data_IF_527277438164
#
_entry.id   IF_527277438164
#
_cell.length_a   1.000
_cell.length_b   1.000
_cell.length_c   1.000
_cell.angle_alpha   90.00
_cell.angle_beta   90.00
_cell.angle_gamma   90.00
#
_symmetry.space_group_name_H-M   'P 1'
#
loop_
_entity.id
_entity.type
_entity.pdbx_description
1 polymer ?
#
# COMPACT_ATOMS: atom_id res chain seq x y z
N UNK A 1 -18.19 2.14 43.83
CA UNK A 1 -18.48 3.42 43.00
C UNK A 1 -17.02 3.69 41.99
N UNK A 2 -17.20 2.99 40.57
CA UNK A 2 -16.13 3.23 39.62
C UNK A 2 -14.81 4.55 39.69
N UNK A 3 -14.27 4.16 39.45
CA UNK A 3 -13.27 5.56 39.13
C UNK A 3 -13.53 6.00 37.92
N UNK A 4 -13.41 7.85 37.72
CA UNK A 4 -13.54 8.26 36.73
C UNK A 4 -12.43 8.02 35.78
N UNK A 5 -11.38 6.95 35.84
CA UNK A 5 -10.50 6.70 35.00
C UNK A 5 -10.58 4.97 34.18
N UNK A 6 -11.29 4.23 35.15
CA UNK A 6 -12.11 3.09 34.93
C UNK A 6 -13.16 3.30 33.89
N UNK A 7 -14.04 4.39 34.12
CA UNK A 7 -14.94 4.84 33.21
C UNK A 7 -14.48 5.65 31.95
N UNK A 8 -12.97 5.73 32.08
CA UNK A 8 -12.98 6.92 30.70
C UNK A 8 -12.15 5.43 30.01
N UNK A 9 -11.68 4.64 30.71
CA UNK A 9 -10.83 3.28 29.64
C UNK A 9 -12.05 2.33 29.15
N UNK A 10 -13.12 2.55 29.99
CA UNK A 10 -14.23 1.74 29.61
C UNK A 10 -14.68 2.17 27.76
N UNK A 11 -14.85 3.70 28.09
CA UNK A 11 -15.47 4.54 27.09
C UNK A 11 -14.43 4.30 25.83
N UNK A 12 -12.88 4.23 26.01
CA UNK A 12 -12.13 4.19 25.18
C UNK A 12 -12.15 3.02 24.28
N UNK A 13 -12.46 1.74 25.47
CA UNK A 13 -12.52 0.70 24.28
C UNK A 13 -13.65 0.31 23.93
N UNK A 14 -14.88 0.82 23.99
CA UNK A 14 -16.11 0.83 23.48
C UNK A 14 -15.58 1.42 22.12
N UNK A 15 -14.99 2.53 22.09
CA UNK A 15 -14.94 3.65 21.18
C UNK A 15 -13.76 2.48 19.81
N UNK A 16 -13.04 1.74 20.64
CA UNK A 16 -12.23 0.92 19.59
C UNK A 16 -13.04 -0.18 18.91
N UNK A 17 -13.51 -0.88 19.92
CA UNK A 17 -14.82 -2.02 19.06
C UNK A 17 -15.66 -1.08 18.09
N UNK A 18 -16.21 -0.06 18.32
CA UNK A 18 -16.70 0.63 17.58
C UNK A 18 -16.52 0.96 16.17
N UNK A 19 -14.87 1.08 15.96
CA UNK A 19 -14.41 1.81 15.34
C UNK A 19 -13.97 0.39 14.42
N UNK A 20 -13.34 -0.55 15.15
CA UNK A 20 -13.23 -1.93 14.49
C UNK A 20 -14.19 -2.00 13.65
N UNK A 21 -16.03 -2.34 13.92
CA UNK A 21 -16.68 -2.67 13.84
C UNK A 21 -17.34 -1.97 12.59
N UNK A 22 -17.02 -0.78 12.47
CA UNK A 22 -17.12 0.16 11.11
C UNK A 22 -16.25 -0.21 10.44
N UNK A 23 -14.94 -0.78 10.48
CA UNK A 23 -13.77 -1.18 9.78
C UNK A 23 -14.21 -2.74 9.06
N UNK A 24 -15.12 -3.27 8.87
CA UNK A 24 -16.12 -4.65 9.08
C UNK A 24 -15.13 -4.89 7.42
N UNK A 25 -14.80 -4.23 6.52
CA UNK A 25 -14.04 -4.62 5.13
C UNK A 25 -12.79 -3.47 5.50
N UNK A 26 -12.10 -3.20 6.54
CA UNK A 26 -11.49 -1.89 5.94
C UNK A 26 -10.10 -1.82 5.71
N UNK A 27 -9.58 -1.19 5.17
CA UNK A 27 -8.26 -0.98 4.71
C UNK A 27 -7.46 -1.30 5.59
N UNK A 28 -5.99 -1.18 5.47
CA UNK A 28 -5.22 -1.23 7.05
C UNK A 28 -5.30 0.28 7.52
N UNK A 29 -5.54 1.03 6.98
CA UNK A 29 -5.84 2.55 7.48
C UNK A 29 -6.79 2.44 8.48
N UNK A 30 -7.78 1.82 8.20
CA UNK A 30 -8.44 1.82 9.47
C UNK A 30 -8.33 1.42 11.15
N UNK A 31 -7.37 0.04 10.67
CA UNK A 31 -6.43 -0.57 12.32
C UNK A 31 -6.02 0.87 13.11
N UNK A 32 -5.12 1.84 12.70
CA UNK A 32 -4.10 2.61 13.25
C UNK A 32 -5.66 3.84 14.23
N UNK A 33 -6.90 3.35 14.10
CA UNK A 33 -7.39 4.24 14.57
C UNK A 33 -7.89 3.58 15.97
N UNK A 34 -7.95 2.50 15.47
CA UNK A 34 -8.64 1.82 16.49
C UNK A 34 -6.86 0.93 17.68
N UNK A 35 -5.87 1.20 16.89
CA UNK A 35 -4.78 0.81 17.59
C UNK A 35 -4.75 2.17 18.80
N UNK A 36 -4.50 3.00 18.09
CA UNK A 36 -4.36 4.51 18.96
C UNK A 36 -5.48 4.54 20.42
N UNK A 37 -6.35 4.55 20.25
CA UNK A 37 -7.51 3.99 21.07
C UNK A 37 -7.24 3.12 22.13
N UNK A 38 -6.51 2.10 21.73
CA UNK A 38 -6.42 0.77 22.87
C UNK A 38 -5.02 1.21 23.41
N UNK A 39 -4.01 1.72 22.97
CA UNK A 39 -2.77 2.54 23.01
C UNK A 39 -3.15 3.54 24.04
N UNK A 40 -4.02 4.48 23.92
CA UNK A 40 -4.26 5.20 25.29
C UNK A 40 -5.21 4.58 26.38
N UNK A 41 -6.25 3.69 25.90
CA UNK A 41 -6.90 2.82 27.17
C UNK A 41 -5.97 1.76 27.83
N UNK A 42 -4.45 1.16 27.02
CA UNK A 42 -3.84 0.83 27.80
C UNK A 42 -2.93 1.77 29.05
N UNK A 43 -2.25 2.54 28.26
CA UNK A 43 -1.64 3.76 29.16
C UNK A 43 -2.22 4.35 30.71
N UNK A 44 -3.74 4.67 30.09
CA UNK A 44 -4.30 5.13 31.28
C UNK A 44 -4.93 3.93 32.04
N UNK A 45 -4.64 2.51 31.96
CA UNK A 45 -4.96 1.72 32.75
C UNK A 45 -3.76 0.89 33.57
N UNK A 46 -2.86 1.15 32.98
CA UNK A 46 -1.60 1.32 33.27
C UNK A 46 -1.03 2.21 34.47
N UNK A 47 -1.24 3.61 34.21
CA UNK A 47 -0.60 4.69 34.99
C UNK A 47 -2.25 4.77 36.10
N UNK A 48 -3.23 4.16 36.05
CA UNK A 48 -4.55 4.16 37.29
C UNK A 48 -4.25 2.92 38.17
N UNK A 49 -3.59 1.91 37.99
CA UNK A 49 -3.40 0.81 38.75
C UNK A 49 -4.41 -0.11 38.48
N UNK A 50 -5.61 0.42 37.44
CA UNK A 50 -6.87 -1.03 37.29
C UNK A 50 -6.52 -2.17 37.05
N UNK A 51 -7.49 -2.62 37.02
CA UNK A 51 -7.40 -4.18 37.26
C UNK A 51 -6.72 -4.75 36.15
N UNK A 52 -6.49 -5.99 36.01
CA UNK A 52 -5.59 -6.37 35.43
C UNK A 52 -6.43 -7.26 34.23
N UNK A 53 -7.26 -7.24 34.57
CA UNK A 53 -8.55 -7.56 33.70
C UNK A 53 -8.41 -6.86 32.50
N UNK A 54 -8.55 -5.30 32.86
CA UNK A 54 -9.05 -4.11 31.87
C UNK A 54 -7.63 -4.19 31.23
N UNK A 55 -6.02 -4.09 32.14
CA UNK A 55 -4.92 -4.14 31.16
C UNK A 55 -4.64 -5.11 29.89
N UNK A 56 -5.34 -6.10 30.46
CA UNK A 56 -4.86 -7.82 29.39
C UNK A 56 -5.60 -7.24 28.60
N UNK A 57 -7.14 -6.85 28.54
CA UNK A 57 -8.43 -6.24 27.34
C UNK A 57 -7.64 -5.37 26.86
N UNK A 58 -7.26 -4.37 26.90
CA UNK A 58 -6.25 -3.17 26.23
C UNK A 58 -5.22 -3.79 25.25
N UNK A 59 -4.43 -4.76 26.00
CA UNK A 59 -3.20 -5.40 25.16
C UNK A 59 -3.84 -6.55 24.37
N UNK A 60 -5.07 -7.20 24.59
CA UNK A 60 -5.59 -8.04 23.36
C UNK A 60 -6.08 -7.10 22.26
N UNK A 61 -6.51 -5.89 22.56
CA UNK A 61 -7.10 -4.96 21.26
C UNK A 61 -5.69 -4.43 20.46
N UNK A 62 -4.94 -4.28 21.30
CA UNK A 62 -3.41 -3.56 21.14
C UNK A 62 -3.04 -4.75 19.42
N UNK A 63 -2.58 -5.86 20.00
CA UNK A 63 -2.37 -6.96 19.23
C UNK A 63 -3.14 -7.47 18.32
N UNK A 64 -4.58 -7.53 18.39
CA UNK A 64 -5.77 -7.53 17.15
C UNK A 64 -5.67 -6.24 16.28
N UNK A 65 -4.83 -5.15 16.45
CA UNK A 65 -5.59 -4.11 15.36
C UNK A 65 -3.62 -4.15 14.85
N UNK A 66 -2.53 -4.47 15.52
CA UNK A 66 -1.36 -4.67 14.87
C UNK A 66 -0.49 -5.65 13.52
N UNK A 67 -1.71 -6.95 13.82
CA UNK A 67 -1.68 -8.13 13.29
C UNK A 67 -2.05 -7.64 11.52
N UNK A 68 -2.99 -7.03 11.14
CA UNK A 68 -3.65 -6.72 9.43
C UNK A 68 -2.11 -5.36 9.53
N UNK A 69 -2.31 -4.65 10.06
CA UNK A 69 -0.68 -3.63 9.99
C UNK A 69 0.39 -4.05 9.72
N UNK A 70 1.25 -4.91 10.50
CA UNK A 70 2.14 -5.63 10.14
C UNK A 70 2.47 -6.30 8.73
N UNK A 71 0.89 -7.05 8.59
CA UNK A 71 0.97 -7.39 6.98
C UNK A 71 0.64 -6.98 6.08
N UNK A 72 0.06 -5.54 6.27
CA UNK A 72 -0.03 -4.89 5.69
C UNK A 72 1.16 -4.00 4.59
N UNK A 73 2.23 -3.75 5.90
CA UNK A 73 3.59 -3.17 5.81
C UNK A 73 4.71 -4.29 5.07
N UNK A 74 4.47 -5.85 5.60
CA UNK A 74 5.23 -6.16 4.88
C UNK A 74 4.32 -6.83 3.14
N UNK A 75 3.57 -6.74 2.60
CA UNK A 75 3.17 -6.54 1.45
C UNK A 75 3.55 -5.07 0.89
N UNK A 76 3.35 -4.72 1.36
CA UNK A 76 4.06 -2.98 0.58
C UNK A 76 5.44 -2.68 -0.19
N UNK A 77 6.47 -3.10 1.19
CA UNK A 77 7.42 -3.64 1.36
C UNK A 77 7.84 -4.67 0.28
N UNK A 78 6.86 -5.67 0.22
CA UNK A 78 7.13 -6.73 -1.00
C UNK A 78 6.77 -6.46 -2.45
N UNK A 79 6.02 -5.58 -2.28
CA UNK A 79 5.56 -4.82 -3.89
C UNK A 79 6.69 -3.94 -4.14
N UNK A 80 7.19 -3.23 -3.26
CA UNK A 80 8.06 -2.21 -4.06
C UNK A 80 9.56 -2.60 -4.31
N UNK A 81 9.81 -3.61 -3.96
CA UNK A 81 11.05 -4.71 -4.11
C UNK A 81 10.77 -4.97 -5.39
N UNK A 82 9.65 -5.72 -5.60
CA UNK A 82 9.31 -6.08 -6.90
C UNK A 82 9.43 -5.19 -8.56
N UNK A 83 9.04 -4.19 -8.06
CA UNK A 83 8.90 -3.23 -8.70
C UNK A 83 10.39 -2.56 -8.95
N UNK A 84 11.14 -2.48 -8.05
CA UNK A 84 12.89 -2.24 -8.14
C UNK A 84 13.39 -2.92 -9.03
N UNK A 85 13.17 -4.46 -8.59
CA UNK A 85 13.69 -5.82 -9.15
C UNK A 85 13.45 -5.95 -10.76
N UNK A 86 12.10 -5.45 -11.07
CA UNK A 86 11.80 -5.32 -12.56
C UNK A 86 12.16 -4.65 -13.12
N UNK A 87 12.51 -2.70 -12.80
CA UNK A 87 12.86 -1.73 -13.25
C UNK A 87 14.27 -1.88 -13.35
N UNK A 88 15.08 -2.53 -12.78
CA UNK A 88 16.77 -3.02 -12.68
C UNK A 88 16.94 -4.06 -13.65
N UNK A 89 16.24 -5.03 -13.87
CA UNK A 89 16.27 -6.28 -15.12
C UNK A 89 15.87 -5.67 -16.50
N UNK A 90 14.72 -5.19 -16.34
CA UNK A 90 14.70 -4.12 -18.00
C UNK A 90 15.91 -3.12 -18.54
N UNK A 91 16.60 -2.41 -17.41
CA UNK A 91 18.02 -2.01 -17.80
C UNK A 91 19.16 -3.07 -18.21
N UNK A 92 19.02 -4.27 -18.51
CA UNK A 92 20.37 -5.16 -18.23
C UNK A 92 19.90 -5.56 -20.03
N UNK A 93 18.81 -5.13 -20.78
CA UNK A 93 18.50 -5.86 -21.97
C UNK A 93 18.39 -4.98 -22.97
N UNK A 94 19.62 -3.91 -22.90
CA UNK A 94 19.82 -2.85 -24.09
C UNK A 94 21.63 -2.25 -24.10
N UNK A 95 22.83 -3.33 -23.81
CA UNK A 95 23.84 -2.54 -24.09
C UNK A 95 24.91 -4.10 -24.37
N UNK A 96 24.34 -4.69 -25.61
CA UNK A 96 25.45 -5.53 -26.36
C UNK A 96 26.35 -4.36 -27.47
N UNK A 97 27.61 -4.41 -26.31
CA UNK A 97 28.49 -3.76 -26.78
C UNK A 97 28.97 -4.10 -28.54
N UNK A 98 28.95 -3.22 -29.55
CA UNK A 98 29.35 -3.13 -30.56
C UNK A 98 30.35 -1.94 -30.77
N UNK A 99 31.49 -1.66 -29.74
CA UNK A 99 32.37 -1.29 -30.50
C UNK A 99 33.58 -1.64 -31.30
N UNK A 100 33.39 -1.48 -32.44
CA UNK A 100 34.24 -1.11 -33.47
C UNK A 100 36.05 -1.53 -33.68
N UNK A 101 35.72 -2.71 -34.48
CA UNK A 101 37.22 -2.38 -34.85
C UNK A 101 37.13 -2.90 -37.04
N UNK A 102 37.66 -1.42 -37.65
CA UNK A 102 38.92 -1.96 -38.52
C UNK A 102 37.67 -2.50 -39.87
N UNK A 103 37.88 -1.54 -40.50
CA UNK A 103 38.08 -1.46 -42.35
C UNK A 103 38.05 -2.29 -43.61
N UNK A 104 37.18 -1.61 -44.39
CA UNK A 104 37.53 -1.83 -45.80
C UNK A 104 37.19 -2.58 -47.06
N UNK A 105 36.52 -2.32 -47.69
CA UNK A 105 36.85 -2.60 -49.55
C UNK A 105 35.85 -3.64 -50.21
N UNK A 106 34.65 -3.01 -50.63
CA UNK A 106 34.32 -3.27 -52.11
C UNK A 106 33.60 -4.47 -51.80
N UNK A 107 32.48 -4.27 -53.14
CA UNK A 107 31.47 -5.23 -53.66
C UNK A 107 29.97 -4.96 -53.61
N UNK A 108 29.49 -4.67 -54.56
CA UNK A 108 27.87 -4.41 -55.17
C UNK A 108 27.03 -5.16 -55.69
N UNK A 109 26.06 -5.48 -55.82
CA UNK A 109 24.71 -4.93 -55.14
C UNK A 109 23.63 -6.00 -54.92
N UNK A 110 22.78 -6.58 -54.00
CA UNK A 110 21.95 -7.65 -54.13
C UNK A 110 20.63 -7.32 -53.43
N UNK A 111 19.44 -7.52 -54.35
CA UNK A 111 18.23 -6.89 -53.96
C UNK A 111 17.89 -7.74 -52.32
N UNK A 112 16.19 -6.11 -52.39
CA UNK A 112 15.23 -6.53 -51.88
C UNK A 112 15.59 -6.99 -50.43
N UNK A 113 14.88 -5.74 -49.49
CA UNK A 113 13.50 -6.10 -48.22
C UNK A 113 12.75 -4.77 -48.25
N UNK A 114 11.81 -4.91 -47.86
CA UNK A 114 10.91 -3.67 -48.12
C UNK A 114 11.00 -2.91 -46.10
N UNK A 115 10.39 -1.53 -46.41
CA UNK A 115 10.51 -1.02 -44.97
C UNK A 115 8.90 -1.26 -45.00
N UNK A 116 8.66 -1.21 -43.28
CA UNK A 116 7.45 -1.51 -42.77
C UNK A 116 7.79 0.27 -42.37
N UNK A 117 6.62 1.01 -42.88
CA UNK A 117 6.41 2.47 -42.03
C UNK A 117 5.77 2.77 -40.96
N UNK A 118 6.45 3.85 -40.21
CA UNK A 118 5.03 4.53 -39.77
C UNK A 118 5.77 4.85 -38.16
N UNK A 119 6.66 5.99 -38.08
CA UNK A 119 6.24 6.56 -37.26
C UNK A 119 4.63 7.43 -37.04
N UNK A 120 3.94 7.12 -36.15
CA UNK A 120 2.84 8.08 -35.58
C UNK A 120 2.78 8.53 -34.35
N UNK A 121 3.13 9.65 -34.51
CA UNK A 121 3.22 10.18 -33.07
C UNK A 121 2.08 11.04 -33.09
N UNK A 122 1.29 10.53 -32.19
CA UNK A 122 -0.07 11.33 -31.98
C UNK A 122 -0.32 10.96 -30.46
N UNK A 123 -0.44 12.50 -29.76
CA UNK A 123 -0.32 13.23 -28.08
C UNK A 123 -1.83 13.40 -27.80
N UNK A 124 -2.58 13.66 -27.08
CA UNK A 124 -4.16 13.92 -26.78
C UNK A 124 -5.15 13.54 -27.16
N UNK A 125 -6.00 12.94 -26.15
CA UNK A 125 -6.65 13.78 -25.02
C UNK A 125 -7.27 12.71 -24.09
N UNK A 126 -7.81 13.37 -22.30
CA UNK A 126 -8.61 12.05 -22.21
C UNK A 126 -9.87 12.73 -22.06
N UNK A 127 -10.61 11.46 -22.84
CA UNK A 127 -12.04 11.86 -23.06
C UNK A 127 -12.65 11.49 -21.09
N UNK A 128 -13.35 12.81 -20.92
CA UNK A 128 -14.41 12.95 -19.75
C UNK A 128 -15.84 12.44 -20.20
N UNK A 129 -16.34 11.22 -19.90
CA UNK A 129 -17.66 10.58 -19.92
C UNK A 129 -18.40 10.99 -18.89
N UNK A 130 -18.75 11.95 -18.66
CA UNK A 130 -20.15 13.02 -18.09
C UNK A 130 -21.22 11.49 -18.00
N UNK A 131 -21.63 10.98 -16.66
CA UNK A 131 -22.63 10.19 -16.77
C UNK A 131 -24.20 10.93 -16.59
N UNK A 132 -25.24 10.98 -16.99
CA UNK A 132 -26.03 10.71 -17.19
C UNK A 132 -27.15 10.33 -16.56
N UNK A 133 -27.70 10.42 -15.43
CA UNK A 133 -28.72 9.19 -14.99
C UNK A 133 -30.07 10.17 -14.93
N UNK A 134 -30.94 9.59 -15.93
CA UNK A 134 -32.53 9.44 -16.23
C UNK A 134 -33.13 8.91 -15.13
N UNK A 135 -33.53 9.74 -13.96
CA UNK A 135 -34.83 9.31 -13.04
C UNK A 135 -36.17 9.43 -13.83
N UNK A 136 -37.21 8.25 -13.98
CA UNK A 136 -38.74 8.27 -14.50
C UNK A 136 -38.89 6.98 -13.57
#
# INVERSE_FOLDING_TARGET
MSSPQAAEVSRLIKACYATLRSSRNGRPKEYYGALALADSALALAAEGGLDDGLVRQCEILQDFCQNPLKSAYGRSERYERDVYERAASSRGVGEADDSGADTASFGSPGEAQAPPPGIGSCAAEPAKRTRRVRWV
#
